data_IF_602844193049
#
_entry.id   IF_602844193049
#
_cell.length_a   1.000
_cell.length_b   1.000
_cell.length_c   1.000
_cell.angle_alpha   90.00
_cell.angle_beta   90.00
_cell.angle_gamma   90.00
#
_symmetry.space_group_name_H-M   'P 1'
#
loop_
_entity.id
_entity.type
_entity.pdbx_description
1 polymer ?
#
# COMPACT_ATOMS: atom_id res chain seq x y z
N UNK A 1 18.69 10.09 -2.32
CA UNK A 1 17.60 9.60 -2.18
C UNK A 1 17.01 9.59 -4.05
N UNK A 2 15.84 8.63 -4.22
CA UNK A 2 15.79 7.68 -4.94
C UNK A 2 14.28 8.70 -5.43
N UNK A 3 14.82 8.97 -7.45
CA UNK A 3 13.81 10.01 -7.84
C UNK A 3 13.16 8.22 -8.67
N UNK A 4 11.80 9.62 -9.29
CA UNK A 4 10.63 8.34 -10.19
C UNK A 4 11.39 7.82 -11.15
N UNK A 5 12.49 7.31 -11.24
CA UNK A 5 13.50 6.64 -12.66
C UNK A 5 13.45 5.50 -12.16
N UNK A 6 13.97 5.45 -10.48
CA UNK A 6 14.74 4.47 -9.72
C UNK A 6 13.37 3.92 -9.27
N UNK A 7 12.54 4.67 -8.81
CA UNK A 7 11.91 4.36 -7.99
C UNK A 7 10.77 2.56 -8.61
N UNK A 8 11.04 1.13 -8.20
CA UNK A 8 10.33 -0.06 -8.20
C UNK A 8 9.04 0.62 -8.11
N UNK A 9 8.16 0.76 -7.41
CA UNK A 9 6.55 1.49 -7.28
C UNK A 9 6.23 1.87 -8.66
N UNK A 10 7.27 3.07 -8.94
CA UNK A 10 6.75 3.93 -10.27
C UNK A 10 6.89 2.73 -11.61
N UNK A 11 7.73 1.85 -11.43
CA UNK A 11 7.87 0.87 -12.96
C UNK A 11 6.93 -0.20 -12.93
N UNK A 12 6.08 -0.53 -11.49
CA UNK A 12 4.93 -0.99 -11.16
C UNK A 12 4.30 -0.53 -11.90
N UNK A 13 3.95 0.62 -11.42
CA UNK A 13 2.75 1.42 -12.02
C UNK A 13 3.01 1.36 -13.83
N UNK A 14 3.83 1.51 -14.06
CA UNK A 14 4.18 2.27 -15.64
C UNK A 14 4.25 0.69 -16.46
N UNK A 15 3.97 -0.29 -15.44
CA UNK A 15 3.49 -1.72 -16.32
C UNK A 15 5.20 -2.56 -16.42
N UNK A 16 6.48 -1.46 -16.27
CA UNK A 16 7.76 -1.98 -16.57
C UNK A 16 8.35 -3.28 -16.02
N UNK A 17 8.12 -3.70 -14.41
CA UNK A 17 7.99 -4.43 -13.68
C UNK A 17 7.00 -5.03 -13.35
N UNK A 18 6.64 -6.57 -13.48
CA UNK A 18 5.23 -7.68 -13.37
C UNK A 18 4.99 -7.25 -12.04
N UNK A 19 3.51 -7.65 -11.76
CA UNK A 19 2.87 -7.44 -10.30
C UNK A 19 2.21 -8.39 -10.26
N UNK A 20 1.40 -8.46 -9.50
CA UNK A 20 -0.10 -9.34 -9.56
C UNK A 20 -0.86 -8.00 -8.95
N UNK A 21 -1.40 -7.20 -9.76
CA UNK A 21 -2.39 -6.12 -9.66
C UNK A 21 -3.76 -6.84 -9.22
N UNK A 22 -4.40 -6.26 -8.18
CA UNK A 22 -5.72 -6.76 -7.69
C UNK A 22 -6.69 -5.92 -8.08
N UNK A 23 -6.31 -4.55 -7.97
CA UNK A 23 -7.54 -3.29 -7.88
C UNK A 23 -6.86 -1.76 -8.28
N UNK A 24 -7.64 -1.54 -9.08
CA UNK A 24 -6.80 0.12 -10.07
C UNK A 24 -7.96 1.08 -10.25
N UNK A 25 -7.40 2.27 -9.63
CA UNK A 25 -8.37 3.62 -9.47
C UNK A 25 -7.79 4.48 -10.71
N UNK A 26 -8.29 5.78 -10.99
CA UNK A 26 -8.01 6.56 -11.69
C UNK A 26 -6.19 6.94 -11.10
N UNK A 27 -5.86 7.05 -10.07
CA UNK A 27 -5.12 7.42 -9.21
C UNK A 27 -4.00 6.75 -8.59
N UNK A 28 -4.67 5.38 -8.26
CA UNK A 28 -3.85 4.24 -7.59
C UNK A 28 -3.81 3.18 -8.55
N UNK A 29 -2.84 2.31 -7.56
CA UNK A 29 -2.82 0.93 -8.52
C UNK A 29 -2.50 0.11 -6.89
N UNK A 30 -3.42 -1.01 -6.68
CA UNK A 30 -3.26 -1.83 -5.77
C UNK A 30 -2.79 -3.43 -5.94
N UNK A 31 -1.43 -3.93 -5.55
CA UNK A 31 -0.60 -5.03 -5.31
C UNK A 31 -0.55 -6.18 -4.85
N UNK A 32 -0.11 -7.36 -4.62
CA UNK A 32 0.19 -8.10 -3.89
C UNK A 32 1.47 -7.70 -3.67
N UNK A 33 2.09 -7.89 -2.28
CA UNK A 33 3.53 -8.09 -1.45
C UNK A 33 3.90 -9.68 -2.23
N UNK A 34 4.83 -9.00 -2.64
CA UNK A 34 5.65 -10.55 -2.90
C UNK A 34 6.66 -11.45 -2.20
N UNK A 35 6.21 -10.68 -0.58
CA UNK A 35 7.06 -11.12 0.41
C UNK A 35 5.84 -11.11 1.49
N UNK A 36 4.56 -11.85 1.58
CA UNK A 36 3.38 -11.64 2.12
C UNK A 36 3.74 -11.83 3.58
N UNK A 37 3.20 -10.79 4.16
CA UNK A 37 3.63 -10.85 6.29
C UNK A 37 2.14 -11.26 6.74
N UNK A 38 0.92 -11.59 5.72
CA UNK A 38 -0.40 -12.24 6.26
C UNK A 38 -0.92 -12.73 5.03
N UNK A 39 -1.91 -13.44 5.12
CA UNK A 39 -2.96 -13.98 4.03
C UNK A 39 -3.21 -13.22 3.11
N UNK A 40 -3.79 -12.42 3.65
CA UNK A 40 -3.82 -10.79 2.77
C UNK A 40 -3.36 -9.66 2.92
N UNK A 41 -2.09 -9.36 1.88
CA UNK A 41 -0.73 -8.39 2.09
C UNK A 41 -1.12 -7.82 0.63
N UNK A 42 -1.25 -6.39 1.06
CA UNK A 42 -2.05 -5.91 -0.20
C UNK A 42 -1.27 -4.26 -0.43
N UNK A 43 -0.67 -3.82 -0.95
CA UNK A 43 0.56 -2.59 -1.13
C UNK A 43 -0.82 -2.09 -2.28
N UNK A 44 -0.98 -0.15 -1.30
CA UNK A 44 -1.70 0.57 -2.44
C UNK A 44 -1.15 1.72 -2.51
N UNK A 45 -0.66 1.81 -3.64
CA UNK A 45 0.27 2.85 -3.70
C UNK A 45 -0.64 4.26 -5.17
N UNK A 46 -0.50 5.31 -4.99
CA UNK A 46 -0.57 6.58 -5.46
C UNK A 46 0.25 6.32 -7.19
N UNK A 47 -0.22 6.81 -8.08
CA UNK A 47 0.24 6.67 -9.53
C UNK A 47 1.82 7.24 -9.73
N UNK A 48 1.50 8.56 -8.54
CA UNK A 48 2.22 9.87 -8.42
C UNK A 48 3.52 9.54 -7.82
N UNK A 49 4.61 9.69 -7.93
CA UNK A 49 5.52 9.63 -6.98
C UNK A 49 5.73 10.38 -6.08
N UNK A 50 4.83 10.15 -4.66
CA UNK A 50 5.04 10.96 -3.40
C UNK A 50 6.02 9.74 -2.48
N UNK A 51 7.05 10.50 -1.89
CA UNK A 51 7.96 9.66 -1.12
C UNK A 51 7.29 8.93 0.23
N UNK A 52 6.58 9.67 0.81
CA UNK A 52 6.24 8.75 2.18
C UNK A 52 5.48 9.49 2.36
N UNK A 53 4.68 9.27 3.85
CA UNK A 53 3.39 9.71 4.35
C UNK A 53 3.65 11.64 5.27
N UNK A 54 4.84 11.44 5.35
CA UNK A 54 5.93 12.82 6.12
C UNK A 54 5.51 13.51 4.77
N UNK A 55 5.84 13.57 3.49
CA UNK A 55 6.09 14.46 2.21
C UNK A 55 4.62 14.66 2.12
N UNK A 56 3.73 14.35 2.58
CA UNK A 56 2.46 14.76 2.08
C UNK A 56 2.06 16.03 2.42
N UNK A 57 1.33 17.08 1.93
CA UNK A 57 0.68 18.03 1.48
C UNK A 57 -0.82 18.17 1.54
N UNK A 58 -1.53 19.31 1.77
CA UNK A 58 -2.82 18.99 1.70
C UNK A 58 -3.66 19.15 0.62
N UNK A 59 -3.18 19.65 -0.51
CA UNK A 59 -3.01 19.11 -2.02
C UNK A 59 -2.98 17.85 -2.41
N UNK A 60 -2.57 17.00 -1.04
CA UNK A 60 -2.78 15.39 -1.42
C UNK A 60 -3.99 14.61 -0.78
N UNK A 61 -4.63 15.28 -0.69
CA UNK A 61 -6.12 14.98 0.22
C UNK A 61 -7.00 14.22 -0.99
N UNK A 62 -6.82 14.86 -2.16
CA UNK A 62 -7.95 13.54 -2.56
C UNK A 62 -7.07 11.99 -3.04
N UNK A 63 -6.00 12.09 -3.49
CA UNK A 63 -4.89 10.88 -3.41
C UNK A 63 -5.34 9.91 -2.46
N UNK A 64 -5.15 10.33 -1.16
CA UNK A 64 -5.31 9.85 -0.23
C UNK A 64 -6.56 8.96 0.12
N UNK A 65 -7.45 10.04 -0.05
CA UNK A 65 -8.69 9.46 0.67
C UNK A 65 -9.15 8.20 -0.90
N UNK A 66 -8.22 8.52 -1.83
CA UNK A 66 -8.68 7.55 -2.97
C UNK A 66 -7.69 6.19 -2.71
N UNK A 67 -6.81 6.12 -1.68
CA UNK A 67 -5.92 5.21 -1.44
C UNK A 67 -6.95 4.49 -0.31
N UNK A 68 -7.40 5.65 0.64
CA UNK A 68 -8.10 4.81 1.31
C UNK A 68 -9.22 3.73 1.32
N UNK A 69 -10.35 4.49 -0.23
CA UNK A 69 -11.01 4.41 -0.60
C UNK A 69 -10.81 2.42 -1.05
N UNK A 70 -9.45 2.62 -1.94
CA UNK A 70 -9.07 1.17 -2.80
C UNK A 70 -8.45 0.29 -1.85
N UNK A 71 -8.00 0.38 -0.78
CA UNK A 71 -8.06 -0.23 0.25
C UNK A 71 -8.67 -1.06 0.84
N UNK A 72 -10.19 -0.18 1.18
CA UNK A 72 -11.48 -0.97 1.53
C UNK A 72 -11.98 -1.63 0.26
N UNK A 73 -11.98 -1.11 -0.84
CA UNK A 73 -12.17 -2.46 -1.63
C UNK A 73 -11.41 -3.73 -1.93
N UNK A 74 -10.26 -3.70 -1.27
CA UNK A 74 -9.25 -4.72 -1.66
C UNK A 74 -9.81 -6.14 -0.17
N UNK A 75 -10.25 -5.35 0.67
CA UNK A 75 -10.84 -5.92 2.05
C UNK A 75 -11.46 -6.20 1.51
N UNK A 76 -12.86 -5.43 1.05
CA UNK A 76 -14.05 -6.16 0.43
C UNK A 76 -14.15 -7.47 0.09
N UNK A 77 -13.47 -7.25 -1.38
CA UNK A 77 -13.30 -8.23 -2.25
C UNK A 77 -12.32 -9.88 -1.57
N UNK A 78 -11.90 -9.49 -0.80
CA UNK A 78 -11.27 -10.35 0.70
C UNK A 78 -11.77 -11.51 1.39
N UNK A 79 -12.97 -10.44 1.41
CA UNK A 79 -14.15 -10.97 2.19
C UNK A 79 -13.49 -10.27 4.02
N UNK A 80 -12.87 -9.80 4.18
CA UNK A 80 -12.20 -9.23 5.41
C UNK A 80 -12.78 -8.12 6.14
N UNK A 81 -13.51 -7.23 5.07
CA UNK A 81 -14.40 -6.24 6.02
C UNK A 81 -15.27 -5.84 6.82
N UNK A 82 -15.65 -7.11 7.38
CA UNK A 82 -16.55 -7.29 8.22
C UNK A 82 -16.39 -6.93 9.51
N UNK A 83 -17.30 -7.26 10.76
CA UNK A 83 -17.42 -7.26 12.13
C UNK A 83 -16.22 -8.34 12.52
N UNK A 84 -16.24 -9.35 12.08
CA UNK A 84 -16.18 -10.80 12.74
C UNK A 84 -15.11 -10.64 11.87
N UNK A 85 -13.66 -10.04 11.29
CA UNK A 85 -12.78 -9.85 10.25
C UNK A 85 -11.89 -9.39 10.74
N UNK A 86 -12.12 -7.60 10.20
CA UNK A 86 -11.09 -6.75 10.11
C UNK A 86 -9.83 -7.22 9.36
N UNK A 87 -9.10 -5.83 9.05
CA UNK A 87 -7.89 -5.75 8.67
C UNK A 87 -7.22 -4.46 9.28
N UNK A 88 -6.06 -4.60 8.64
CA UNK A 88 -4.93 -3.53 9.48
C UNK A 88 -4.51 -2.69 8.21
N UNK A 89 -4.23 -1.40 8.13
CA UNK A 89 -4.03 -0.31 7.38
C UNK A 89 -2.81 0.56 7.96
N UNK A 90 -1.67 -0.11 7.14
CA UNK A 90 -0.30 0.72 7.88
C UNK A 90 0.40 1.73 6.45
N UNK A 91 1.34 2.88 7.33
CA UNK A 91 2.27 3.19 6.85
C UNK A 91 3.55 3.18 7.21
N UNK A 92 4.34 3.26 7.27
CA UNK A 92 5.71 3.07 7.36
C UNK A 92 6.74 3.95 6.89
N UNK A 93 7.33 4.87 7.97
CA UNK A 93 7.90 6.30 7.50
C UNK A 93 8.66 5.68 7.92
N UNK A 94 10.41 5.60 7.30
CA UNK A 94 11.45 6.63 7.93
C UNK A 94 12.25 5.07 8.52
N UNK A 95 13.66 5.48 8.44
CA UNK A 95 14.45 3.74 8.86
C UNK A 95 14.15 3.26 10.22
N UNK A 96 13.62 3.69 11.38
CA UNK A 96 12.77 3.05 12.47
C UNK A 96 11.63 2.27 12.16
N UNK A 97 10.71 2.16 11.22
CA UNK A 97 9.32 1.73 11.11
C UNK A 97 9.84 0.98 9.63
N UNK A 98 11.24 0.81 9.44
CA UNK A 98 11.81 -0.40 8.27
C UNK A 98 11.22 -0.40 7.00
N UNK A 99 10.91 1.08 6.76
CA UNK A 99 10.52 1.47 5.24
C UNK A 99 11.54 1.14 4.45
N UNK A 100 11.64 0.37 3.45
CA UNK A 100 12.44 0.03 2.04
C UNK A 100 12.14 0.54 1.22
N UNK A 101 11.47 1.03 0.61
CA UNK A 101 10.87 1.84 -0.91
C UNK A 101 10.15 3.51 -0.46
N UNK A 102 10.88 4.07 -0.86
CA UNK A 102 10.80 5.93 -0.57
C UNK A 102 9.82 6.31 -1.92
N UNK A 103 8.46 5.08 -1.97
CA UNK A 103 7.24 5.63 -2.70
C UNK A 103 6.07 5.21 -1.56
N UNK A 104 5.10 6.40 -1.35
CA UNK A 104 3.97 5.75 -0.39
C UNK A 104 3.46 4.87 -0.99
N UNK A 105 3.21 3.78 0.10
CA UNK A 105 2.60 2.35 0.53
C UNK A 105 1.90 2.46 1.70
N UNK A 106 0.61 2.11 0.91
CA UNK A 106 -0.28 1.85 2.13
C UNK A 106 -0.71 -0.16 1.58
N UNK A 107 -0.10 -0.31 3.43
CA UNK A 107 -0.44 -1.85 3.72
C UNK A 107 -1.62 -2.29 4.21
N UNK A 108 -2.64 -2.73 3.35
CA UNK A 108 -3.69 -3.87 3.36
C UNK A 108 -3.39 -5.10 4.02
N UNK A 109 -3.29 -5.51 5.26
CA UNK A 109 -3.05 -7.02 6.01
C UNK A 109 -4.11 -7.05 6.66
N UNK A 110 -4.52 -8.51 6.49
CA UNK A 110 -5.50 -9.26 7.16
C UNK A 110 -5.63 -11.14 7.35
N UNK A 111 -6.67 -11.79 6.79
CA UNK A 111 -7.20 -13.40 6.57
C UNK A 111 -6.21 -14.08 8.23
N UNK A 112 -5.85 -13.55 8.78
CA UNK A 112 -5.97 -14.14 10.26
C UNK A 112 -5.68 -13.43 11.28
N UNK A 113 -5.40 -13.49 12.85
CA UNK A 113 -5.34 -12.07 13.72
C UNK A 113 -4.02 -12.10 13.66
N UNK A 114 -3.67 -11.00 13.46
CA UNK A 114 -2.60 -10.24 13.19
C UNK A 114 -1.80 -9.80 14.93
N UNK A 115 -0.99 -11.32 14.81
CA UNK A 115 -0.25 -10.95 16.23
C UNK A 115 1.07 -9.74 16.41
N UNK A 116 1.56 -9.37 18.00
CA UNK A 116 2.30 -9.07 17.82
C UNK A 116 2.81 -7.58 17.27
N UNK A 117 3.78 -7.35 17.03
CA UNK A 117 4.23 -5.97 16.26
C UNK A 117 4.06 -6.22 14.81
N UNK A 118 4.15 -4.97 13.94
CA UNK A 118 3.61 -5.07 12.76
C UNK A 118 4.46 -6.18 11.97
N UNK A 119 6.00 -5.72 11.89
CA UNK A 119 7.28 -6.63 11.75
C UNK A 119 7.30 -6.70 10.10
N UNK A 120 6.65 -5.30 9.66
CA UNK A 120 6.47 -5.44 8.13
C UNK A 120 7.35 -4.10 7.85
N UNK A 121 7.71 -4.36 6.25
CA UNK A 121 8.45 -2.98 5.70
C UNK A 121 7.61 -2.44 4.84
#
# INVERSE_FOLDING_TARGET
MTDATDCLFCKIVAGEVPSETVHETANTVAFKDITPAAPLHVLVVPRRHIVDASTVTPEDGPVLAEMLLAARAVADAAGVATRDRGYRLVFNIGPDALMSIPHLHLHVLGGEPLKGHLGIE
#
